data_IF_383272410626
#
_entry.id   IF_383272410626
#
_cell.length_a   1.000
_cell.length_b   1.000
_cell.length_c   1.000
_cell.angle_alpha   90.00
_cell.angle_beta   90.00
_cell.angle_gamma   90.00
#
_symmetry.space_group_name_H-M   'P 1'
#
loop_
_entity.id
_entity.type
_entity.pdbx_description
1 polymer ?
#
# COMPACT_ATOMS: atom_id res chain seq x y z
N UNK A 1 -23.02 6.14 13.52
CA UNK A 1 -21.49 5.76 13.83
C UNK A 1 -21.12 4.40 13.13
N UNK A 2 -21.89 3.08 13.26
CA UNK A 2 -21.51 2.24 12.74
C UNK A 2 -21.41 1.82 11.53
N UNK A 3 -21.85 2.83 10.57
CA UNK A 3 -21.49 2.97 9.17
C UNK A 3 -20.45 2.95 9.08
N UNK A 4 -19.81 4.35 10.07
CA UNK A 4 -17.84 4.95 9.93
C UNK A 4 -16.95 3.85 10.52
N UNK A 5 -17.44 3.14 11.60
CA UNK A 5 -16.57 2.18 11.57
C UNK A 5 -16.43 1.36 10.77
N UNK A 6 -17.45 0.53 10.32
CA UNK A 6 -17.39 -0.55 9.09
C UNK A 6 -16.70 -0.01 7.56
N UNK A 7 -17.10 1.26 7.15
CA UNK A 7 -16.50 1.66 6.16
C UNK A 7 -14.98 2.11 6.57
N UNK A 8 -14.14 2.20 7.78
CA UNK A 8 -12.64 2.39 8.26
C UNK A 8 -11.90 0.32 8.48
N UNK A 9 -12.88 -0.10 8.85
CA UNK A 9 -12.39 -1.33 8.50
C UNK A 9 -12.26 -1.88 6.92
N UNK A 10 -13.09 -2.09 6.34
CA UNK A 10 -13.51 -2.38 5.01
C UNK A 10 -12.36 -1.73 4.51
N UNK A 11 -12.53 -0.26 4.27
CA UNK A 11 -11.38 0.62 3.52
C UNK A 11 -9.88 0.08 3.99
N UNK A 12 -9.73 -0.24 4.99
CA UNK A 12 -8.24 -0.85 5.62
C UNK A 12 -8.14 -2.27 4.60
N UNK A 13 -8.76 -3.01 4.77
CA UNK A 13 -8.84 -4.11 4.60
C UNK A 13 -9.00 -4.22 2.73
N UNK A 14 -9.12 -3.61 2.27
CA UNK A 14 -9.28 -3.39 0.67
C UNK A 14 -7.70 -2.75 0.70
N UNK A 15 -7.59 -1.64 1.08
CA UNK A 15 -6.21 -1.12 0.70
C UNK A 15 -5.09 -1.95 1.02
N UNK A 16 -5.34 -2.95 1.55
CA UNK A 16 -4.08 -3.78 2.42
C UNK A 16 -4.26 -5.22 0.73
N UNK A 17 -5.60 -5.33 0.64
CA UNK A 17 -5.71 -6.39 -0.65
C UNK A 17 -4.90 -6.23 -1.98
N UNK A 18 -5.34 -4.78 -1.98
CA UNK A 18 -5.09 -3.76 -3.59
C UNK A 18 -3.68 -3.84 -3.52
N UNK A 19 -2.70 -3.30 -2.58
CA UNK A 19 -1.64 -3.04 -2.49
C UNK A 19 -1.04 -4.46 -2.80
N UNK A 20 -1.22 -5.86 -1.79
CA UNK A 20 -0.52 -6.82 -1.83
C UNK A 20 -0.40 -7.49 -3.30
N UNK A 21 -2.10 -7.53 -3.49
CA UNK A 21 -2.17 -7.87 -5.14
C UNK A 21 -1.06 -6.66 -6.18
N UNK A 22 -1.42 -5.82 -6.15
CA UNK A 22 -0.70 -4.96 -6.86
C UNK A 22 0.99 -5.79 -6.79
N UNK A 23 1.62 -5.52 -5.83
CA UNK A 23 2.95 -6.44 -5.72
C UNK A 23 3.06 -7.79 -6.39
N UNK A 24 2.05 -8.35 -6.57
CA UNK A 24 2.25 -9.79 -6.67
C UNK A 24 2.54 -9.33 -8.54
N UNK A 25 1.13 -8.53 -8.60
CA UNK A 25 1.17 -8.13 -10.02
C UNK A 25 2.68 -7.90 -10.84
N UNK A 26 2.80 -6.90 -10.40
CA UNK A 26 4.24 -5.80 -10.44
C UNK A 26 5.16 -7.25 -10.52
N UNK A 27 5.41 -8.05 -9.53
CA UNK A 27 6.20 -9.76 -9.84
C UNK A 27 5.93 -10.05 -10.76
N UNK A 28 4.85 -10.44 -11.43
CA UNK A 28 4.46 -11.33 -12.30
C UNK A 28 5.22 -10.79 -13.70
N UNK A 29 4.28 -9.77 -13.78
CA UNK A 29 4.63 -8.79 -15.21
C UNK A 29 6.38 -8.42 -15.20
N UNK A 30 7.34 -8.39 -14.41
CA UNK A 30 8.78 -8.57 -14.45
C UNK A 30 9.19 -10.38 -14.58
N UNK A 31 8.07 -11.08 -14.26
CA UNK A 31 8.91 -12.25 -14.58
C UNK A 31 9.67 -12.62 -13.32
N UNK A 32 9.57 -12.25 -12.17
CA UNK A 32 9.94 -12.55 -11.19
C UNK A 32 10.21 -14.09 -10.68
N UNK A 33 10.50 -14.11 -10.02
CA UNK A 33 10.50 -15.59 -8.86
C UNK A 33 9.72 -15.48 -7.82
N UNK A 34 8.56 -15.07 -7.29
CA UNK A 34 7.62 -14.93 -6.94
C UNK A 34 6.49 -16.11 -6.25
N UNK A 35 6.86 -17.21 -5.74
CA UNK A 35 5.81 -18.51 -5.69
C UNK A 35 5.17 -18.04 -4.94
N UNK A 36 3.42 -18.35 -4.68
CA UNK A 36 2.52 -18.32 -3.92
C UNK A 36 2.64 -19.17 -2.86
N UNK A 37 2.52 -18.36 -1.19
CA UNK A 37 2.90 -18.79 -0.08
C UNK A 37 1.59 -20.17 -0.02
N UNK A 38 2.35 -21.17 0.49
CA UNK A 38 1.13 -22.20 1.01
C UNK A 38 -0.03 -21.73 1.97
N UNK A 39 0.19 -21.03 3.05
CA UNK A 39 -0.61 -20.15 4.17
C UNK A 39 -0.35 -18.71 3.82
N UNK A 40 -0.99 -18.34 3.30
CA UNK A 40 -1.11 -16.86 3.34
C UNK A 40 -1.38 -16.01 5.15
N UNK A 41 -0.60 -15.19 5.49
CA UNK A 41 -1.22 -14.44 6.66
C UNK A 41 -1.27 -13.40 6.28
N UNK A 42 -2.54 -12.81 6.78
CA UNK A 42 -3.14 -11.72 6.38
C UNK A 42 -3.27 -11.50 4.99
N UNK A 43 -2.65 -10.18 4.39
CA UNK A 43 -3.16 -10.03 2.94
C UNK A 43 -1.76 -10.71 2.19
N UNK A 44 -0.63 -11.18 2.69
CA UNK A 44 0.57 -11.60 1.95
C UNK A 44 -0.14 -12.64 1.06
N UNK A 45 0.07 -12.30 0.17
CA UNK A 45 -0.22 -13.35 -0.77
C UNK A 45 0.75 -14.42 -1.49
N UNK A 46 2.20 -14.16 -1.62
CA UNK A 46 3.67 -14.45 -2.35
C UNK A 46 4.79 -14.02 -1.71
N UNK A 47 5.85 -14.73 -2.28
CA UNK A 47 6.89 -14.24 -1.39
C UNK A 47 7.82 -14.01 -2.79
N UNK A 48 9.15 -13.07 -2.17
CA UNK A 48 9.82 -12.55 -3.52
C UNK A 48 11.41 -12.54 -2.73
N UNK A 49 11.84 -13.24 -3.06
CA UNK A 49 13.46 -13.49 -2.66
C UNK A 49 14.37 -12.67 -3.45
N UNK A 50 14.90 -11.71 -2.52
CA UNK A 50 16.02 -10.77 -3.21
C UNK A 50 17.43 -11.29 -4.38
N UNK A 51 17.81 -12.38 -3.85
CA UNK A 51 18.95 -13.14 -3.97
C UNK A 51 18.26 -13.64 -5.73
N UNK A 52 16.97 -14.25 -5.71
CA UNK A 52 16.67 -15.09 -7.06
C UNK A 52 16.15 -13.94 -7.97
N UNK A 53 15.74 -12.75 -7.72
CA UNK A 53 15.71 -11.44 -8.29
C UNK A 53 16.71 -10.82 -8.58
N UNK A 54 16.53 -9.86 -9.78
CA UNK A 54 16.86 -8.33 -10.19
C UNK A 54 16.59 -7.01 -9.56
N UNK A 55 17.35 -6.36 -9.34
CA UNK A 55 17.05 -4.71 -8.66
C UNK A 55 15.79 -4.13 -9.98
N UNK A 56 15.63 -4.79 -10.68
CA UNK A 56 14.36 -4.05 -11.64
C UNK A 56 13.27 -5.01 -11.79
N UNK A 57 13.34 -6.02 -11.63
CA UNK A 57 12.43 -7.14 -10.90
C UNK A 57 11.39 -6.79 -9.03
N UNK A 58 12.69 -6.27 -8.62
CA UNK A 58 12.23 -5.76 -7.68
C UNK A 58 11.53 -4.13 -7.64
N UNK A 59 11.76 -3.51 -8.35
CA UNK A 59 11.29 -2.22 -9.06
C UNK A 59 9.96 -2.31 -9.60
N UNK A 60 9.73 -3.14 -10.24
CA UNK A 60 8.64 -3.71 -10.86
C UNK A 60 7.75 -4.22 -9.73
N UNK A 61 7.63 -5.08 -8.75
CA UNK A 61 6.80 -5.33 -7.36
C UNK A 61 6.79 -4.81 -7.00
N UNK A 62 7.71 -3.70 -6.34
CA UNK A 62 7.26 -2.31 -5.28
C UNK A 62 6.39 -1.24 -5.78
N UNK A 63 6.49 -1.20 -7.10
CA UNK A 63 6.18 0.40 -7.49
C UNK A 63 4.21 -0.62 -7.74
N UNK A 64 4.27 -1.73 -7.59
CA UNK A 64 3.28 -2.51 -7.95
C UNK A 64 2.11 -2.12 -6.81
N UNK A 65 2.21 -1.82 -5.58
CA UNK A 65 1.82 -1.69 -4.05
C UNK A 65 1.03 -0.66 -4.63
N UNK A 66 2.13 0.45 -4.32
CA UNK A 66 1.51 1.83 -4.18
C UNK A 66 0.61 2.21 -5.40
N UNK A 67 1.20 1.40 -6.48
CA UNK A 67 0.08 2.21 -8.30
C UNK A 67 -1.25 1.45 -8.02
N UNK A 68 -1.39 0.11 -7.42
CA UNK A 68 -2.51 -0.51 -6.59
C UNK A 68 -3.59 0.34 -5.94
N UNK A 69 -2.99 0.92 -4.89
CA UNK A 69 -3.39 1.73 -3.83
C UNK A 69 -4.04 2.58 -4.45
N UNK A 70 -3.14 3.63 -5.48
CA UNK A 70 -3.50 4.63 -6.17
C UNK A 70 -5.17 4.30 -7.02
N UNK A 71 -4.92 3.46 -7.62
CA UNK A 71 -6.16 2.83 -8.62
C UNK A 71 -7.38 2.19 -7.29
N UNK A 72 -7.35 2.10 -6.30
CA UNK A 72 -8.23 2.10 -5.33
C UNK A 72 -8.97 3.64 -5.22
N UNK A 73 -7.98 4.38 -4.71
CA UNK A 73 -8.31 5.68 -4.67
C UNK A 73 -9.08 6.43 -5.76
N UNK A 74 -8.81 6.15 -6.97
CA UNK A 74 -9.45 6.87 -8.08
C UNK A 74 -10.81 5.77 -8.00
N UNK A 75 -10.69 4.54 -8.14
CA UNK A 75 -12.02 3.49 -8.19
C UNK A 75 -13.22 4.11 -6.86
N UNK A 76 -12.69 3.99 -6.26
CA UNK A 76 -13.73 4.75 -4.80
C UNK A 76 -14.53 6.29 -5.51
N UNK A 77 -13.21 7.00 -5.77
CA UNK A 77 -13.51 8.79 -6.02
C UNK A 77 -14.56 8.72 -7.25
N UNK A 78 -14.47 7.39 -8.12
CA UNK A 78 -15.34 7.77 -9.32
C UNK A 78 -16.36 6.80 -9.34
N UNK A 79 -16.73 5.71 -8.64
CA UNK A 79 -17.63 4.55 -8.10
C UNK A 79 -18.93 5.12 -7.00
N UNK A 80 -17.98 5.75 -5.83
CA UNK A 80 -18.81 5.66 -4.80
C UNK A 80 -19.72 7.09 -4.32
N UNK A 81 -20.08 7.66 -4.33
CA UNK A 81 -20.62 9.12 -3.84
C UNK A 81 -20.04 9.67 -2.57
N UNK A 82 -19.68 10.32 -2.07
CA UNK A 82 -19.17 10.67 -1.04
C UNK A 82 -20.48 11.89 -0.04
N UNK A 83 -21.52 10.99 0.03
CA UNK A 83 -23.01 12.06 0.30
C UNK A 83 -23.10 11.88 1.62
N UNK A 84 -22.58 11.07 2.77
CA UNK A 84 -22.53 10.35 3.89
C UNK A 84 -21.28 10.57 4.41
N UNK A 85 -21.00 10.21 5.79
CA UNK A 85 -20.27 10.18 7.22
C UNK A 85 -19.65 8.58 6.78
N UNK A 86 -19.55 7.68 6.34
CA UNK A 86 -19.92 6.37 6.46
C UNK A 86 -18.89 5.92 5.12
N UNK A 87 -19.16 6.86 3.88
CA UNK A 87 -18.95 6.95 2.05
C UNK A 87 -17.72 7.92 2.21
N UNK A 88 -17.78 9.14 3.13
CA UNK A 88 -16.60 9.73 3.53
C UNK A 88 -15.50 8.85 4.52
N UNK A 89 -15.60 8.18 5.24
CA UNK A 89 -14.82 7.80 6.13
C UNK A 89 -13.92 6.85 4.94
N UNK A 90 -14.53 5.98 4.44
CA UNK A 90 -13.98 5.04 3.30
C UNK A 90 -13.05 5.31 2.40
N UNK A 91 -13.57 6.06 1.94
CA UNK A 91 -12.50 7.58 0.76
C UNK A 91 -11.47 7.62 1.67
N UNK A 92 -11.75 8.48 3.10
CA UNK A 92 -10.75 8.60 3.88
C UNK A 92 -9.66 7.75 4.30
N UNK A 93 -9.98 6.69 4.43
CA UNK A 93 -9.13 5.18 4.89
C UNK A 93 -8.34 4.93 3.79
N UNK A 94 -8.91 4.45 2.64
CA UNK A 94 -8.14 4.07 1.51
C UNK A 94 -7.63 5.08 1.04
N UNK A 95 -7.48 6.71 1.29
CA UNK A 95 -6.49 7.50 0.75
C UNK A 95 -5.51 7.85 1.73
N UNK A 96 -5.75 8.03 2.84
CA UNK A 96 -5.18 7.47 4.13
C UNK A 96 -3.57 6.63 3.84
N UNK A 97 -4.27 5.53 3.58
CA UNK A 97 -2.90 3.77 3.16
C UNK A 97 -2.79 4.13 2.12
N UNK A 98 -3.05 4.87 1.16
CA UNK A 98 -2.34 5.24 -0.03
C UNK A 98 -0.98 5.91 0.00
N UNK A 99 -1.36 6.99 0.83
CA UNK A 99 -0.61 8.43 1.36
C UNK A 99 0.44 7.66 2.16
N UNK A 100 0.37 6.35 3.45
CA UNK A 100 1.39 5.93 4.21
C UNK A 100 2.25 4.97 3.55
N UNK A 101 1.66 4.11 2.60
CA UNK A 101 2.41 3.54 1.35
C UNK A 101 3.39 4.15 0.72
N UNK A 102 2.98 5.51 0.19
CA UNK A 102 4.58 6.44 -0.77
C UNK A 102 5.22 6.83 0.37
N UNK A 103 5.27 7.11 1.44
CA UNK A 103 6.03 7.65 2.75
C UNK A 103 6.63 6.27 3.51
N UNK A 104 6.56 5.03 3.18
CA UNK A 104 7.04 4.16 3.95
C UNK A 104 7.67 3.75 2.28
N UNK A 105 7.45 3.15 1.26
CA UNK A 105 8.02 2.73 0.01
C UNK A 105 8.70 4.01 -0.92
N UNK A 106 7.84 4.74 -1.39
CA UNK A 106 9.01 5.55 -1.95
C UNK A 106 10.52 6.00 -1.71
N UNK A 107 10.67 6.38 -0.78
CA UNK A 107 11.91 5.90 -0.38
C UNK A 107 12.98 5.17 -0.78
N UNK A 108 12.29 3.88 -0.79
CA UNK A 108 13.26 2.10 -0.82
C UNK A 108 13.09 2.75 -2.41
N UNK A 109 11.78 2.77 -3.25
CA UNK A 109 11.82 2.65 -4.68
C UNK A 109 12.74 3.51 -5.53
N UNK A 110 13.01 4.82 -5.00
CA UNK A 110 13.43 6.24 -5.29
C UNK A 110 15.09 6.08 -5.21
N UNK A 111 15.60 5.41 -4.12
CA UNK A 111 17.29 4.82 -4.00
C UNK A 111 17.56 3.92 -4.48
N UNK A 112 16.46 2.89 -4.51
CA UNK A 112 16.95 1.48 -5.47
C UNK A 112 17.20 2.23 -7.20
N UNK A 113 16.48 2.97 -7.70
CA UNK A 113 16.49 3.80 -8.82
C UNK A 113 17.79 4.10 -9.39
N UNK A 114 18.03 5.14 -7.84
CA UNK A 114 19.05 5.70 -8.39
C UNK A 114 20.56 4.34 -8.14
N UNK A 115 20.37 3.02 -7.85
CA UNK A 115 21.53 2.24 -7.67
C UNK A 115 21.68 1.60 -6.56
N UNK A 116 20.85 2.05 -5.06
CA UNK A 116 20.86 1.62 -4.17
C UNK A 116 20.60 0.18 -4.31
N UNK A 117 21.28 -1.40 -3.33
CA UNK A 117 20.84 -2.13 -3.05
C UNK A 117 19.61 -2.27 -2.25
N UNK A 118 18.51 -3.13 -3.25
CA UNK A 118 16.84 -3.20 -2.64
C UNK A 118 16.96 -3.62 -1.17
N UNK A 119 17.68 -4.32 -0.71
CA UNK A 119 17.82 -4.98 0.70
C UNK A 119 17.87 -4.06 1.77
N UNK A 120 18.91 -3.67 1.13
CA UNK A 120 20.07 -2.82 2.18
C UNK A 120 18.94 -0.92 2.56
N UNK A 121 18.32 -0.60 1.06
CA UNK A 121 17.16 0.55 1.49
C UNK A 121 15.91 -0.27 2.18
N UNK A 122 15.80 -1.49 2.13
CA UNK A 122 14.27 -1.41 2.72
C UNK A 122 14.39 -1.86 4.13
N UNK A 123 16.04 -2.63 4.69
CA UNK A 123 16.25 -2.52 6.11
C UNK A 123 16.32 -1.45 6.53
N UNK A 124 17.41 0.00 5.71
CA UNK A 124 17.06 1.15 6.09
C UNK A 124 15.77 1.59 7.23
N UNK A 125 14.57 1.74 6.07
CA UNK A 125 13.71 1.98 6.05
C UNK A 125 12.61 1.16 7.85
N UNK A 126 12.97 0.11 7.96
CA UNK A 126 12.55 -0.75 8.73
C UNK A 126 13.52 -0.12 9.88
N UNK A 127 14.48 -0.13 10.03
CA UNK A 127 15.68 -0.13 11.20
C UNK A 127 15.51 1.19 11.92
N UNK A 128 14.72 2.39 10.93
CA UNK A 128 14.49 4.17 10.85
C UNK A 128 13.28 4.01 11.74
N UNK A 129 12.52 3.11 11.86
CA UNK A 129 10.86 2.97 12.04
C UNK A 129 10.38 4.14 11.26
N UNK A 130 10.58 3.79 10.21
CA UNK A 130 9.74 4.33 9.12
C UNK A 130 8.15 3.56 8.63
N UNK A 131 8.01 2.45 9.43
CA UNK A 131 7.11 2.14 8.80
C UNK A 131 5.90 2.49 9.88
N UNK A 132 6.15 2.52 11.23
CA UNK A 132 5.45 2.82 12.17
C UNK A 132 4.92 4.73 11.78
N UNK A 133 6.06 5.27 11.45
CA UNK A 133 5.33 6.65 11.57
C UNK A 133 4.81 6.88 9.89
N UNK A 134 5.24 5.96 9.14
CA UNK A 134 4.02 5.98 7.56
C UNK A 134 2.58 5.37 8.05
N UNK A 135 2.36 4.72 8.91
CA UNK A 135 1.39 3.81 9.26
C UNK A 135 0.76 5.31 10.31
N UNK A 136 0.79 5.61 11.01
CA UNK A 136 0.42 6.91 11.78
C UNK A 136 0.18 8.37 10.79
N UNK A 137 1.37 8.06 9.88
CA UNK A 137 1.05 9.50 9.27
C UNK A 137 -0.50 9.40 8.43
N UNK A 138 -0.76 8.30 7.48
CA UNK A 138 -1.58 7.63 7.23
C UNK A 138 -2.66 7.53 7.91
N UNK A 139 -3.14 7.00 8.72
CA UNK A 139 -4.13 7.47 9.66
C UNK A 139 -4.61 8.57 10.32
N UNK A 140 -3.81 9.73 10.39
CA UNK A 140 -3.75 11.17 10.33
C UNK A 140 -4.01 11.74 9.26
N UNK A 141 -4.30 11.15 7.92
CA UNK A 141 -4.32 12.04 6.63
C UNK A 141 -5.72 11.44 6.48
N UNK A 142 -6.51 10.24 7.00
CA UNK A 142 -7.40 9.71 7.18
C UNK A 142 -8.50 10.26 7.90
N UNK A 143 -8.21 10.52 8.79
CA UNK A 143 -8.60 11.49 10.13
C UNK A 143 -8.91 13.10 9.62
N UNK A 144 -7.68 13.82 9.34
CA UNK A 144 -8.33 14.59 8.66
C UNK A 144 -9.27 15.21 7.29
N UNK A 145 -8.81 14.44 6.46
CA UNK A 145 -10.01 13.97 5.38
C UNK A 145 -11.41 13.70 5.60
N UNK A 146 -11.83 12.76 6.50
CA UNK A 146 -13.12 12.90 7.07
C UNK A 146 -13.27 13.96 7.86
N UNK A 147 -13.20 14.39 8.62
CA UNK A 147 -13.30 15.86 9.33
C UNK A 147 -13.79 17.04 8.52
N UNK A 148 -13.06 16.75 7.33
CA UNK A 148 -13.07 18.04 6.05
C UNK A 148 -13.83 17.43 5.36
N UNK A 149 -14.48 16.03 5.33
CA UNK A 149 -15.68 15.85 3.99
C UNK A 149 -17.20 15.57 5.26
N UNK A 150 -16.95 15.69 6.47
CA UNK A 150 -18.41 15.66 6.90
C UNK A 150 -18.87 17.41 7.25
#
# INVERSE_FOLDING_TARGET
VLSVIAALIVGNYLAGIFHEWGHFAGARLAKSRSPIVPKPSGTFVFGFNMEKNTSNQFLSMSLGGPIANWLLVALVVLLIPIDNAGRAALFAMVLGRAVGVIIFEGPIIARTMNGGQPQQELDRQLDNGSLDRSQVLGYVTAAAVWLLAV
#
